data_IF_353532159893
#
_entry.id   IF_353532159893
#
_cell.length_a   1.000
_cell.length_b   1.000
_cell.length_c   1.000
_cell.angle_alpha   90.00
_cell.angle_beta   90.00
_cell.angle_gamma   90.00
#
_symmetry.space_group_name_H-M   'P 1'
#
loop_
_entity.id
_entity.type
_entity.pdbx_description
1 polymer ?
#
# COMPACT_ATOMS: atom_id res chain seq x y z
N UNK A 1 29.89 -10.75 -10.29
CA UNK A 1 28.94 -11.83 -9.99
C UNK A 1 28.63 -11.21 -8.24
N UNK A 2 27.80 -10.37 -8.14
CA UNK A 2 27.17 -10.18 -7.09
C UNK A 2 27.19 -11.36 -5.46
N UNK A 3 27.66 -10.81 -4.77
CA UNK A 3 27.89 -11.86 -3.80
C UNK A 3 26.24 -12.28 -3.16
N UNK A 4 26.18 -13.77 -3.01
CA UNK A 4 24.77 -13.93 -3.04
C UNK A 4 24.87 -13.78 -1.19
N UNK A 5 23.93 -12.56 -0.49
CA UNK A 5 23.70 -12.47 0.86
C UNK A 5 23.07 -13.88 1.34
N UNK A 6 23.10 -14.44 2.08
CA UNK A 6 22.01 -15.20 2.91
C UNK A 6 21.16 -14.17 3.28
N UNK A 7 19.90 -15.07 3.46
CA UNK A 7 18.29 -14.64 3.85
C UNK A 7 18.62 -14.18 5.53
N UNK A 8 19.27 -15.25 5.98
CA UNK A 8 19.59 -14.74 7.35
C UNK A 8 20.21 -13.71 7.97
N UNK A 9 21.52 -13.12 7.17
CA UNK A 9 21.98 -11.85 7.31
C UNK A 9 21.16 -10.87 7.03
N UNK A 10 20.42 -10.59 5.88
CA UNK A 10 19.53 -9.91 5.55
C UNK A 10 18.21 -9.33 6.61
N UNK A 11 17.66 -10.57 7.05
CA UNK A 11 16.99 -10.03 8.06
C UNK A 11 17.34 -9.69 9.05
N UNK A 12 18.55 -10.64 9.66
CA UNK A 12 18.97 -9.65 10.37
C UNK A 12 19.58 -8.03 10.55
N UNK A 13 19.88 -7.89 9.56
CA UNK A 13 20.38 -5.99 9.09
C UNK A 13 19.15 -5.33 9.11
N UNK A 14 17.87 -6.00 9.08
CA UNK A 14 16.26 -5.09 8.93
C UNK A 14 16.47 -5.62 10.43
N UNK A 15 16.54 -6.67 11.36
CA UNK A 15 16.40 -6.59 12.34
C UNK A 15 16.94 -5.58 13.35
N UNK A 16 18.18 -5.30 13.28
CA UNK A 16 19.40 -3.93 13.42
C UNK A 16 18.79 -2.85 13.37
N UNK A 17 18.52 -3.04 12.32
CA UNK A 17 18.05 -1.30 11.75
C UNK A 17 16.82 -0.47 12.55
N UNK A 18 15.79 -2.16 12.43
CA UNK A 18 14.23 -1.51 13.30
C UNK A 18 14.51 -1.13 14.81
N UNK A 19 15.75 -2.15 15.32
CA UNK A 19 16.01 -1.85 16.62
C UNK A 19 16.61 -0.43 16.74
N UNK A 20 17.47 0.54 15.91
CA UNK A 20 18.26 1.24 16.27
C UNK A 20 17.36 2.49 15.41
N UNK A 21 16.20 2.16 14.36
CA UNK A 21 15.44 3.25 13.61
C UNK A 21 14.14 3.53 14.24
N UNK A 22 14.01 2.73 15.81
CA UNK A 22 12.33 2.97 16.49
C UNK A 22 12.81 4.14 17.62
N UNK A 23 11.65 4.71 17.16
CA UNK A 23 11.47 6.28 18.05
C UNK A 23 12.23 7.14 17.76
N UNK A 24 13.33 6.78 16.68
CA UNK A 24 13.74 8.69 15.52
C UNK A 24 12.42 9.17 15.36
N UNK A 25 12.83 10.50 15.69
CA UNK A 25 12.26 11.63 15.14
C UNK A 25 12.95 12.83 14.35
N UNK A 26 14.18 12.68 14.04
CA UNK A 26 14.78 13.32 13.32
C UNK A 26 14.66 13.30 12.08
N UNK A 27 14.20 14.05 11.01
CA UNK A 27 13.72 14.17 9.70
C UNK A 27 14.93 13.20 8.58
N UNK A 28 15.98 13.96 8.94
CA UNK A 28 17.49 13.04 8.30
C UNK A 28 17.83 11.77 8.11
N UNK A 29 17.76 11.40 9.77
CA UNK A 29 17.75 9.87 9.99
C UNK A 29 16.34 9.39 10.08
N UNK A 30 15.60 10.06 9.69
CA UNK A 30 14.04 8.79 9.53
C UNK A 30 14.47 8.69 7.73
N UNK A 31 14.32 9.65 7.21
CA UNK A 31 15.12 9.52 5.67
C UNK A 31 16.15 7.93 5.02
N UNK A 32 17.15 8.71 6.10
CA UNK A 32 18.08 7.72 5.84
C UNK A 32 17.84 5.70 6.33
N UNK A 33 17.07 6.00 7.31
CA UNK A 33 16.67 4.50 8.05
C UNK A 33 15.64 3.89 6.49
N UNK A 34 14.58 5.13 5.95
CA UNK A 34 14.01 4.46 4.97
C UNK A 34 14.84 4.15 3.98
N UNK A 35 15.62 4.62 3.35
CA UNK A 35 16.84 4.40 2.45
C UNK A 35 17.44 2.81 2.41
N UNK A 36 18.15 2.92 4.21
CA UNK A 36 18.72 1.48 4.31
C UNK A 36 17.33 0.00 4.32
N UNK A 37 16.53 1.00 5.02
CA UNK A 37 15.38 -0.18 4.59
C UNK A 37 15.27 -0.80 3.61
N UNK A 38 15.09 0.12 2.28
CA UNK A 38 15.05 -0.41 0.74
C UNK A 38 16.20 -0.91 0.38
N UNK A 39 17.54 -0.56 0.91
CA UNK A 39 18.66 -0.85 0.23
C UNK A 39 18.72 -2.46 0.78
N UNK A 40 18.83 -2.82 2.18
CA UNK A 40 18.39 -4.25 2.47
C UNK A 40 17.51 -4.83 1.75
N UNK A 41 16.68 -4.56 1.73
CA UNK A 41 15.19 -5.20 1.02
C UNK A 41 15.99 -5.54 -0.60
N UNK A 42 16.79 -5.14 -1.51
CA UNK A 42 17.04 -4.71 -2.50
C UNK A 42 18.41 -5.63 -2.72
N UNK A 43 19.09 -6.18 -1.42
CA UNK A 43 20.12 -7.69 -1.23
C UNK A 43 19.72 -8.43 -1.38
N UNK A 44 18.23 -8.84 -0.84
CA UNK A 44 16.99 -10.11 -1.33
C UNK A 44 16.89 -10.36 -2.15
N UNK A 45 16.83 -9.29 -2.89
CA UNK A 45 16.85 -9.14 -5.08
C UNK A 45 17.49 -9.81 -5.93
N UNK A 46 17.13 -10.80 -7.08
CA UNK A 46 17.92 -11.60 -7.55
C UNK A 46 18.04 -10.79 -8.70
N UNK A 47 19.05 -11.36 -9.63
CA UNK A 47 19.03 -10.34 -10.94
C UNK A 47 17.67 -10.59 -11.74
N UNK A 48 16.70 -11.59 -11.46
CA UNK A 48 15.12 -12.05 -12.03
C UNK A 48 14.39 -11.25 -11.75
N UNK A 49 14.46 -10.32 -10.71
CA UNK A 49 13.61 -9.17 -9.79
C UNK A 49 12.85 -10.63 -8.68
N UNK A 50 13.29 -11.63 -8.54
CA UNK A 50 12.51 -12.19 -7.83
C UNK A 50 13.13 -11.93 -5.78
N UNK A 51 12.53 -12.40 -5.00
CA UNK A 51 13.14 -12.13 -3.88
C UNK A 51 12.58 -13.41 -3.29
N UNK A 52 13.72 -14.32 -1.76
CA UNK A 52 13.21 -15.29 -1.40
C UNK A 52 11.46 -14.96 -0.20
N UNK A 53 10.41 -16.12 -0.18
CA UNK A 53 9.92 -15.83 0.78
C UNK A 53 10.14 -15.67 2.37
N UNK A 54 11.35 -15.46 2.71
CA UNK A 54 11.88 -15.65 4.11
C UNK A 54 12.33 -13.90 3.72
N UNK A 55 13.18 -13.13 3.20
CA UNK A 55 12.95 -11.95 3.18
C UNK A 55 11.89 -11.25 2.93
N UNK A 56 10.99 -11.49 2.24
CA UNK A 56 9.53 -10.89 1.92
C UNK A 56 8.64 -10.82 2.98
N UNK A 57 8.79 -12.13 4.01
CA UNK A 57 7.74 -11.89 5.39
C UNK A 57 8.61 -11.60 6.46
N UNK A 58 9.69 -11.22 6.35
CA UNK A 58 10.37 -10.11 6.97
C UNK A 58 9.86 -8.61 6.99
N UNK A 59 10.07 -8.26 6.13
CA UNK A 59 9.67 -7.16 5.26
C UNK A 59 7.79 -6.74 5.50
N UNK A 60 6.66 -7.85 5.54
CA UNK A 60 5.66 -7.80 5.69
C UNK A 60 5.54 -8.13 7.08
N UNK A 61 6.20 -8.75 8.23
CA UNK A 61 6.27 -8.72 9.34
C UNK A 61 6.17 -7.15 9.93
N UNK A 62 7.27 -6.05 9.48
CA UNK A 62 7.86 -5.30 10.08
C UNK A 62 6.47 -4.51 9.48
N UNK A 63 5.71 -4.30 8.50
CA UNK A 63 4.30 -4.10 7.98
C UNK A 63 3.62 -3.61 8.87
N UNK A 64 3.37 -5.13 9.41
CA UNK A 64 2.48 -5.23 10.33
C UNK A 64 2.27 -4.83 11.99
N UNK A 65 3.39 -5.07 12.20
CA UNK A 65 4.01 -4.46 13.27
C UNK A 65 3.63 -3.17 13.43
N UNK A 66 4.04 -2.32 12.30
CA UNK A 66 3.51 -0.69 12.00
C UNK A 66 2.42 -0.78 12.02
N UNK A 67 1.37 -1.60 11.52
CA UNK A 67 -0.41 -1.17 11.45
C UNK A 67 -0.56 -1.97 12.68
N UNK A 68 -0.39 -2.48 13.85
CA UNK A 68 -0.76 -2.43 14.60
C UNK A 68 0.01 -2.24 16.32
N UNK A 69 1.15 -1.55 15.87
CA UNK A 69 1.54 -1.06 17.43
C UNK A 69 0.77 0.10 17.70
N UNK A 70 1.07 0.20 19.22
CA UNK A 70 0.01 1.17 20.45
C UNK A 70 1.23 2.54 20.75
N UNK A 71 2.44 2.30 20.87
CA UNK A 71 3.59 3.32 21.25
C UNK A 71 3.68 4.25 20.22
N UNK A 72 3.70 3.65 18.82
CA UNK A 72 3.98 4.90 17.35
C UNK A 72 5.39 4.61 17.26
N UNK A 73 6.28 3.55 17.63
CA UNK A 73 7.85 3.87 17.71
C UNK A 73 8.17 3.47 16.64
N UNK A 74 7.39 2.55 15.88
CA UNK A 74 8.17 1.83 14.13
C UNK A 74 7.34 3.43 13.45
N UNK A 75 8.59 4.23 12.88
CA UNK A 75 7.83 5.35 12.02
C UNK A 75 7.53 4.58 10.70
N UNK A 76 6.27 5.25 9.87
CA UNK A 76 5.88 4.78 8.36
C UNK A 76 7.00 4.69 7.09
N UNK A 77 7.84 5.63 7.49
CA UNK A 77 9.00 5.92 6.06
C UNK A 77 9.40 4.24 6.67
N UNK A 78 10.30 3.82 7.69
CA UNK A 78 11.32 2.58 8.19
C UNK A 78 9.72 1.82 7.41
N UNK A 79 8.99 1.60 7.69
CA UNK A 79 7.75 0.10 7.19
C UNK A 79 7.30 -0.22 5.96
N UNK A 80 7.54 0.92 5.22
CA UNK A 80 6.96 0.79 3.64
C UNK A 80 7.83 1.27 2.83
N UNK A 81 9.17 1.82 3.12
CA UNK A 81 9.89 2.39 1.76
C UNK A 81 10.57 0.86 1.22
N UNK A 82 10.45 0.10 1.58
CA UNK A 82 11.02 -1.38 0.86
C UNK A 82 9.76 -1.50 -0.39
N UNK A 83 8.80 -1.38 0.09
CA UNK A 83 7.45 -2.13 -0.64
C UNK A 83 7.74 -0.20 -1.22
N UNK A 84 7.78 0.95 -1.27
CA UNK A 84 7.87 1.83 -2.27
C UNK A 84 8.51 1.69 -3.62
N UNK A 85 9.69 1.52 -2.63
CA UNK A 85 10.74 1.39 -3.60
C UNK A 85 10.84 0.39 -4.53
N UNK A 86 10.44 -0.86 -4.20
CA UNK A 86 10.63 -2.47 -4.71
C UNK A 86 9.11 -3.02 -5.00
N UNK A 87 7.79 -2.33 -5.72
CA UNK A 87 6.76 -2.79 -5.34
C UNK A 87 6.87 -4.03 -6.40
N UNK A 88 7.56 -4.63 -7.73
CA UNK A 88 7.17 -5.26 -7.96
C UNK A 88 7.54 -6.93 -7.16
N UNK A 89 8.25 -6.68 -5.95
CA UNK A 89 8.46 -8.09 -5.22
C UNK A 89 7.28 -8.47 -3.87
N UNK A 90 6.22 -7.40 -4.08
CA UNK A 90 5.47 -7.49 -2.87
C UNK A 90 3.62 -7.87 -3.64
N UNK A 91 3.96 -7.81 -4.80
CA UNK A 91 2.86 -7.80 -5.75
C UNK A 91 1.72 -9.37 -5.35
N UNK A 92 2.90 -10.20 -4.80
CA UNK A 92 2.38 -11.72 -4.09
C UNK A 92 1.95 -11.44 -2.98
N UNK A 93 1.82 -10.42 -2.17
CA UNK A 93 1.12 -10.64 -0.66
C UNK A 93 0.22 -9.01 -0.79
N UNK A 94 -0.11 -8.05 -1.90
CA UNK A 94 -0.92 -7.23 -2.23
C UNK A 94 -2.11 -7.30 -1.56
N UNK A 95 -2.41 -8.44 -0.95
CA UNK A 95 -3.99 -8.96 -0.49
C UNK A 95 -3.71 -8.49 1.59
N UNK A 96 -2.46 -8.66 1.83
CA UNK A 96 -2.23 -8.15 3.07
C UNK A 96 -2.18 -6.58 3.53
N UNK A 97 -1.32 -5.87 2.28
CA UNK A 97 -1.94 -4.50 1.94
C UNK A 97 -3.01 -3.67 2.18
N UNK A 98 -3.49 -4.59 1.10
CA UNK A 98 -5.25 -3.95 0.96
C UNK A 98 -5.96 -4.10 2.14
N UNK A 99 -6.08 -5.26 2.86
CA UNK A 99 -7.18 -5.85 4.17
C UNK A 99 -6.79 -4.33 4.96
N UNK A 100 -5.14 -4.38 5.36
CA UNK A 100 -4.85 -3.28 5.77
C UNK A 100 -5.57 -1.65 5.33
N UNK A 101 -5.15 -1.56 4.43
CA UNK A 101 -5.72 -0.34 4.02
C UNK A 101 -7.16 0.34 4.30
N UNK A 102 -8.33 -0.64 4.29
CA UNK A 102 -9.19 -0.86 4.39
C UNK A 102 -9.98 -1.21 6.16
N UNK A 103 -9.24 -1.58 6.79
CA UNK A 103 -9.37 -2.15 7.96
C UNK A 103 -9.89 -1.03 8.62
N UNK A 104 -11.14 -0.62 9.44
CA UNK A 104 -11.69 0.18 10.07
C UNK A 104 -10.84 0.59 11.50
N UNK A 105 -10.32 -0.27 12.04
CA UNK A 105 -9.61 -0.51 13.07
C UNK A 105 -8.45 -0.15 13.65
N UNK A 106 -7.79 0.13 12.28
CA UNK A 106 -6.67 1.15 12.43
C UNK A 106 -6.52 2.62 12.26
N UNK A 107 -5.34 3.25 12.77
CA UNK A 107 -5.13 4.35 12.57
C UNK A 107 -5.32 4.72 11.15
N UNK A 108 -6.07 5.72 11.05
CA UNK A 108 -6.19 6.58 9.81
C UNK A 108 -5.04 6.38 8.90
N UNK A 109 -4.13 7.49 9.40
CA UNK A 109 -2.51 7.58 8.51
C UNK A 109 -2.31 6.51 8.58
N UNK A 110 -1.86 5.07 9.02
CA UNK A 110 -1.59 3.56 8.76
C UNK A 110 -2.37 3.21 7.30
N UNK A 111 -3.80 3.13 7.52
CA UNK A 111 -4.31 3.00 6.62
C UNK A 111 -4.13 3.40 5.32
N UNK A 112 -3.56 4.73 5.23
CA UNK A 112 -3.40 5.77 4.16
C UNK A 112 -2.44 5.20 3.76
N UNK A 113 -1.09 4.91 4.72
CA UNK A 113 0.07 4.08 3.69
C UNK A 113 0.23 2.76 2.99
N UNK A 114 -0.61 2.22 3.60
CA UNK A 114 -0.87 0.76 3.39
C UNK A 114 -1.91 0.85 1.80
N UNK A 115 -2.88 1.32 1.75
CA UNK A 115 -3.41 2.29 0.13
C UNK A 115 -1.90 2.55 -0.63
N UNK A 116 -1.20 3.22 0.00
CA UNK A 116 -0.43 3.37 -1.28
C UNK A 116 0.29 2.76 -1.39
N UNK A 117 1.13 1.66 -0.98
CA UNK A 117 1.25 0.95 -0.76
C UNK A 117 0.71 -0.47 -2.16
N UNK A 118 -0.58 -0.71 -1.58
CA UNK A 118 -1.42 -1.34 -3.16
C UNK A 118 -1.31 -0.59 -4.05
N UNK A 119 -1.20 0.79 -4.10
CA UNK A 119 -1.15 2.13 -5.45
C UNK A 119 -0.02 1.48 -5.91
N UNK A 120 1.27 1.24 -5.40
CA UNK A 120 2.50 1.41 -5.77
C UNK A 120 2.75 0.12 -6.66
N UNK A 121 2.58 -0.66 -6.08
CA UNK A 121 1.87 -2.47 -6.70
C UNK A 121 1.22 -2.45 -8.24
N UNK A 122 0.02 -1.48 -7.81
CA UNK A 122 -1.01 -1.77 -8.96
C UNK A 122 -0.23 -0.82 -10.44
N UNK A 123 1.02 0.09 -10.13
CA UNK A 123 0.89 0.90 -11.38
C UNK A 123 1.74 0.14 -12.43
N UNK A 124 1.13 1.06 -13.68
CA UNK A 124 1.41 0.54 -14.74
C UNK A 124 2.77 -0.42 -15.26
N UNK A 125 3.74 0.59 -14.43
CA UNK A 125 5.52 0.05 -15.09
C UNK A 125 5.53 -1.38 -14.09
N UNK A 126 4.77 -1.29 -13.12
CA UNK A 126 4.93 -2.76 -12.11
C UNK A 126 3.79 -3.57 -12.59
N UNK A 127 2.96 -3.52 -13.28
CA UNK A 127 1.89 -4.83 -13.50
C UNK A 127 2.44 -5.16 -14.98
N UNK A 128 3.01 -4.36 -15.66
CA UNK A 128 3.97 -4.74 -16.76
C UNK A 128 4.88 -5.68 -16.69
N UNK A 129 5.67 -5.92 -16.04
CA UNK A 129 6.74 -6.81 -15.22
C UNK A 129 6.12 -7.89 -14.44
N UNK A 130 4.74 -7.49 -13.25
CA UNK A 130 4.42 -8.92 -12.36
C UNK A 130 2.73 -8.42 -12.63
N UNK A 131 1.94 -9.76 -12.82
CA UNK A 131 0.18 -9.19 -12.91
C UNK A 131 0.20 -9.47 -11.71
N UNK A 132 -0.81 -8.77 -10.72
CA UNK A 132 -1.51 -9.01 -10.12
C UNK A 132 -2.94 -10.11 -10.06
N UNK A 133 -2.76 -10.81 -8.99
CA UNK A 133 -4.09 -11.50 -9.12
C UNK A 133 -5.52 -10.98 -9.22
N UNK A 134 -6.22 -11.70 -9.86
CA UNK A 134 -7.83 -11.16 -10.31
C UNK A 134 -8.40 -11.04 -9.10
N UNK A 135 -8.61 -11.66 -7.78
CA UNK A 135 -8.84 -11.73 -6.25
C UNK A 135 -8.73 -10.25 -6.11
N UNK A 136 -7.38 -9.88 -6.01
CA UNK A 136 -6.51 -8.40 -4.95
C UNK A 136 -7.85 -7.39 -6.14
N UNK A 137 -7.51 -7.31 -7.43
CA UNK A 137 -8.07 -6.48 -8.38
C UNK A 137 -9.88 -6.40 -7.82
N UNK A 138 -10.72 -7.56 -7.73
CA UNK A 138 -11.59 -7.25 -6.89
C UNK A 138 -12.11 -6.93 -5.48
N UNK A 139 -10.78 -7.28 -4.93
CA UNK A 139 -11.14 -6.48 -3.24
C UNK A 139 -10.83 -5.04 -3.48
N UNK A 140 -9.86 -4.75 -4.72
CA UNK A 140 -9.64 -3.43 -4.26
C UNK A 140 -11.17 -2.83 -5.16
N UNK A 141 -11.73 -3.14 -5.75
CA UNK A 141 -12.83 -2.59 -6.84
C UNK A 141 -14.15 -2.64 -5.15
N UNK A 142 -14.11 -3.63 -5.04
CA UNK A 142 -15.27 -3.51 -3.68
C UNK A 142 -14.76 -2.68 -2.85
N UNK A 143 -13.78 -2.88 -1.91
CA UNK A 143 -13.13 -1.52 -0.80
C UNK A 143 -13.23 -0.66 -1.35
N UNK A 144 -12.81 0.01 -2.35
CA UNK A 144 -13.22 1.38 -3.13
C UNK A 144 -14.31 1.94 -3.21
N UNK A 145 -15.00 0.90 -3.49
CA UNK A 145 -16.63 1.07 -4.17
C UNK A 145 -17.66 1.32 -2.74
N UNK A 146 -17.58 0.75 -1.92
CA UNK A 146 -17.44 0.62 -0.77
C UNK A 146 -17.46 2.17 0.42
N UNK A 147 -16.28 2.16 0.37
CA UNK A 147 -15.37 3.54 0.57
C UNK A 147 -16.12 4.77 -0.08
N UNK A 148 -15.99 4.87 -1.57
CA UNK A 148 -16.63 6.27 -1.91
C UNK A 148 -18.19 6.37 -1.54
N UNK A 149 -18.77 5.11 -1.67
CA UNK A 149 -20.61 4.97 -1.34
C UNK A 149 -20.44 5.55 -0.15
N UNK A 150 -20.11 5.46 1.24
CA UNK A 150 -19.68 5.89 2.49
C UNK A 150 -19.09 7.54 2.24
N UNK A 151 -18.19 7.68 1.53
CA UNK A 151 -17.73 9.21 1.42
C UNK A 151 -19.05 9.93 0.70
N UNK A 152 -19.83 9.75 -0.08
CA UNK A 152 -20.93 10.18 -0.73
C UNK A 152 -22.05 10.38 0.07
N UNK A 153 -22.14 9.52 1.18
CA UNK A 153 -23.74 9.44 2.20
C UNK A 153 -23.23 10.50 3.01
N UNK A 154 -21.66 10.59 3.87
CA UNK A 154 -20.98 11.57 4.63
C UNK A 154 -20.19 12.37 4.40
N UNK A 155 -19.96 12.89 3.59
CA UNK A 155 -19.28 13.86 3.09
C UNK A 155 -18.33 14.84 4.15
N UNK A 156 -19.09 15.16 5.71
CA UNK A 156 -17.99 15.69 6.19
C UNK A 156 -17.26 14.71 7.19
N UNK A 157 -17.56 13.76 7.42
CA UNK A 157 -16.92 12.95 7.87
C UNK A 157 -15.52 12.71 6.75
N UNK A 158 -15.17 12.60 5.68
CA UNK A 158 -14.43 12.23 4.61
C UNK A 158 -12.88 12.45 5.06
N UNK A 159 -12.02 11.68 5.18
CA UNK A 159 -10.40 12.41 5.39
C UNK A 159 -9.46 12.35 4.32
N UNK A 160 -9.29 13.70 3.78
CA UNK A 160 -8.91 14.24 2.08
C UNK A 160 -7.72 13.20 1.84
N UNK A 161 -6.55 13.37 2.83
CA UNK A 161 -5.26 12.32 2.48
C UNK A 161 -5.76 10.84 2.30
N UNK A 162 -6.85 10.17 3.06
CA UNK A 162 -7.23 8.83 3.02
C UNK A 162 -7.91 9.26 1.59
N UNK A 163 -9.16 9.86 1.36
CA UNK A 163 -9.81 9.66 0.18
C UNK A 163 -8.83 9.45 -1.19
N UNK A 164 -7.76 11.06 -1.09
CA UNK A 164 -7.28 11.17 -2.13
C UNK A 164 -6.16 9.95 -2.64
N UNK A 165 -5.79 9.13 -1.75
CA UNK A 165 -5.12 7.56 -1.71
C UNK A 165 -5.77 6.17 -2.18
N UNK A 166 -7.19 6.92 -2.14
CA UNK A 166 -8.22 5.66 -2.36
C UNK A 166 -8.73 5.82 -4.15
N UNK A 167 -8.58 7.15 -3.99
CA UNK A 167 -8.52 7.66 -5.64
C UNK A 167 -7.94 7.38 -6.63
N UNK A 168 -6.30 7.51 -6.18
CA UNK A 168 -4.90 7.10 -6.58
C UNK A 168 -4.56 5.60 -7.21
N UNK A 169 -5.27 4.52 -6.02
CA UNK A 169 -5.57 3.11 -5.75
C UNK A 169 -6.21 2.95 -7.09
N UNK A 170 -7.28 3.36 -7.01
CA UNK A 170 -8.35 3.03 -7.97
C UNK A 170 -7.72 4.01 -9.47
N UNK A 171 -7.08 4.62 -9.94
CA UNK A 171 -6.55 5.01 -10.80
C UNK A 171 -5.11 4.39 -11.60
N UNK A 172 -4.55 3.95 -10.77
CA UNK A 172 -3.54 3.23 -10.82
C UNK A 172 -3.81 1.62 -11.18
N UNK A 173 -4.66 1.39 -10.14
CA UNK A 173 -5.61 -0.22 -10.57
C UNK A 173 -6.36 -0.13 -12.51
N UNK A 174 -7.25 0.59 -12.53
CA UNK A 174 -7.77 1.23 -14.20
C UNK A 174 -6.89 1.43 -14.81
N UNK A 175 -5.69 2.11 -14.88
CA UNK A 175 -4.59 2.28 -15.31
C UNK A 175 -3.10 1.01 -15.85
N UNK A 176 -3.31 0.20 -15.01
CA UNK A 176 -1.68 -0.57 -14.63
C UNK A 176 -2.27 -2.09 -14.96
N UNK A 177 -3.50 -2.80 -14.57
CA UNK A 177 -4.02 -3.85 -14.71
C UNK A 177 -4.42 -4.39 -16.58
N UNK A 178 -4.02 -5.47 -16.81
CA UNK A 178 -4.66 -5.97 -18.30
C UNK A 178 -5.86 -5.54 -18.82
N UNK A 179 -6.09 -5.37 -19.84
CA UNK A 179 -7.99 -5.68 -20.26
C UNK A 179 -8.71 -6.29 -19.40
N UNK A 180 -7.99 -8.07 -19.70
CA UNK A 180 -9.02 -8.66 -19.42
C UNK A 180 -9.62 -8.56 -17.99
N UNK A 181 -8.60 -7.92 -17.04
CA UNK A 181 -8.76 -8.18 -15.61
C UNK A 181 -9.54 -6.44 -15.27
N UNK A 182 -9.95 -5.50 -16.29
CA UNK A 182 -10.64 -4.33 -16.36
C UNK A 182 -12.33 -4.46 -15.73
N UNK A 183 -12.66 -6.01 -16.52
CA UNK A 183 -13.72 -6.53 -16.99
C UNK A 183 -14.11 -6.96 -15.06
N UNK A 184 -12.98 -6.66 -14.19
CA UNK A 184 -13.17 -6.91 -13.09
C UNK A 184 -13.34 -5.66 -11.91
N UNK A 185 -13.33 -4.25 -12.78
CA UNK A 185 -13.51 -3.11 -12.04
C UNK A 185 -15.11 -2.62 -11.90
N UNK A 186 -15.92 -3.24 -11.86
CA UNK A 186 -17.39 -2.85 -11.28
C UNK A 186 -17.43 -1.55 -10.37
N UNK A 187 -17.22 -0.20 -10.53
CA UNK A 187 -17.59 0.86 -9.62
C UNK A 187 -18.75 1.08 -9.11
N UNK A 188 -19.95 0.74 -8.46
CA UNK A 188 -20.93 1.14 -8.77
C UNK A 188 -21.18 2.15 -7.45
N UNK A 189 -20.76 3.60 -7.81
CA UNK A 189 -21.47 4.44 -6.58
C UNK A 189 -22.99 5.31 -7.40
N UNK A 190 -23.82 5.18 -6.55
CA UNK A 190 -25.32 5.39 -6.97
C UNK A 190 -24.86 7.04 -7.10
N UNK A 191 -25.49 7.62 -8.05
CA UNK A 191 -24.67 8.81 -8.65
C UNK A 191 -26.42 9.63 -8.04
N UNK A 192 -27.17 9.74 -7.04
CA UNK A 192 -28.25 10.84 -6.54
C UNK A 192 -27.59 12.33 -6.32
N UNK A 193 -26.67 12.87 -7.15
CA UNK A 193 -26.20 14.15 -6.93
C UNK A 193 -27.38 15.05 -7.87
N UNK A 194 -27.73 14.47 -8.56
CA UNK A 194 -28.74 15.07 -9.96
C UNK A 194 -29.89 15.68 -9.64
N UNK A 195 -30.92 15.54 -8.52
CA UNK A 195 -31.64 15.84 -8.14
C UNK A 195 -32.24 16.66 -6.84
N UNK A 196 -31.05 16.84 -6.09
CA UNK A 196 -31.22 17.99 -5.20
C UNK A 196 -31.02 19.49 -5.53
N UNK A 197 -30.31 19.45 -6.89
CA UNK A 197 -30.27 21.10 -6.81
C UNK A 197 -31.19 21.60 -8.35
N UNK A 198 -31.91 20.56 -9.16
CA UNK A 198 -32.85 20.94 -9.15
C UNK A 198 -34.10 21.56 -8.60
N UNK A 199 -34.08 21.06 -7.31
CA UNK A 199 -35.72 21.41 -6.42
C UNK A 199 -35.40 22.96 -5.66
N UNK A 200 -34.34 23.67 -5.68
CA UNK A 200 -33.67 25.15 -5.50
C UNK A 200 -33.95 26.25 -5.77
N UNK A 201 -34.36 25.86 -7.82
CA UNK A 201 -34.54 26.50 -9.08
C UNK A 201 -36.15 26.40 -9.23
N UNK A 202 -36.70 26.09 -8.29
CA UNK A 202 -38.35 25.95 -8.91
C UNK A 202 -39.01 26.72 -7.98
N UNK A 203 -38.82 27.10 -6.91
CA UNK A 203 -39.51 28.21 -5.77
C UNK A 203 -39.58 29.59 -6.48
#
# INVERSE_FOLDING_TARGET
MAAHIPDEEITTLLDQLIQEGTGISNPALVSAVASLSSFICSLGISADGTCSDTVLEAFVALFERFMTQEDGLIGCELAIAAVIKHPEVFVPRSKTFLKAGFNSEYRIFRRTEAVLCVASMMNKSVQSKISVEKSTVKGVAKSCTEYLRESVAEPYGVKPRFFASVLKLLLSTATGISEELKVSIKINVPVEVRERERRCYQN
#
